data_IF_793292274624
#
_entry.id   IF_793292274624
#
_cell.length_a   1.000
_cell.length_b   1.000
_cell.length_c   1.000
_cell.angle_alpha   90.00
_cell.angle_beta   90.00
_cell.angle_gamma   90.00
#
_symmetry.space_group_name_H-M   'P 1'
#
loop_
_entity.id
_entity.type
_entity.pdbx_description
1 polymer ?
#
# COMPACT_ATOMS: atom_id res chain seq x y z
N UNK A 1 -10.61 -1.08 11.13
CA UNK A 1 -10.06 -2.12 10.27
C UNK A 1 -10.53 -2.18 9.01
N UNK A 2 -9.46 -2.05 8.21
CA UNK A 2 -9.81 -1.89 6.54
C UNK A 2 -8.99 -3.11 5.64
N UNK A 3 -8.32 -3.29 6.37
CA UNK A 3 -7.31 -4.75 5.64
C UNK A 3 -8.33 -5.86 5.29
N UNK A 4 -8.05 -6.10 4.62
CA UNK A 4 -8.55 -7.36 3.47
C UNK A 4 -7.85 -8.37 2.95
N UNK A 5 -7.50 -9.44 4.11
CA UNK A 5 -6.09 -10.21 3.87
C UNK A 5 -6.81 -11.62 4.04
N UNK A 6 -6.90 -12.91 3.64
CA UNK A 6 -6.61 -14.22 3.44
C UNK A 6 -5.58 -14.80 3.61
N UNK A 7 -5.60 -16.15 4.62
CA UNK A 7 -4.54 -17.10 4.37
C UNK A 7 -5.39 -18.25 4.24
N UNK A 8 -5.35 -19.05 3.47
CA UNK A 8 -6.11 -20.44 2.66
C UNK A 8 -5.55 -21.62 2.94
N UNK A 9 -5.28 -22.56 4.04
CA UNK A 9 -4.42 -23.32 4.17
C UNK A 9 -5.27 -24.55 3.33
N UNK A 10 -4.04 -25.16 2.85
CA UNK A 10 -3.97 -26.32 2.20
C UNK A 10 -3.61 -27.39 2.91
N UNK A 11 -3.29 -28.79 2.12
CA UNK A 11 -2.23 -29.97 2.52
C UNK A 11 -0.79 -29.47 1.97
N UNK A 12 -0.74 -28.68 1.08
CA UNK A 12 0.85 -28.34 0.65
C UNK A 12 0.67 -27.35 0.35
N UNK A 13 0.32 -26.12 0.38
CA UNK A 13 0.25 -24.85 0.33
C UNK A 13 -0.80 -24.15 1.25
N UNK A 14 -0.20 -22.93 1.39
CA UNK A 14 -1.27 -21.52 1.43
C UNK A 14 -1.20 -20.98 0.71
N UNK A 15 -2.46 -20.55 0.27
CA UNK A 15 -2.75 -19.19 -0.25
C UNK A 15 -3.07 -17.89 0.06
N UNK A 16 -2.17 -17.01 0.04
CA UNK A 16 -1.72 -15.70 0.68
C UNK A 16 -2.73 -14.55 -0.52
N UNK A 17 -4.07 -14.18 -0.01
CA UNK A 17 -5.31 -13.08 -0.80
C UNK A 17 -5.29 -12.08 -0.08
N UNK A 18 -4.30 -10.96 -0.81
CA UNK A 18 -5.08 -9.76 -0.40
C UNK A 18 -5.96 -8.55 -1.59
N UNK A 19 -7.10 -8.73 -1.05
CA UNK A 19 -8.26 -8.17 -2.19
C UNK A 19 -8.34 -6.23 -1.79
N UNK A 20 -8.89 -5.31 -2.41
CA UNK A 20 -9.74 -4.60 -2.29
C UNK A 20 -10.91 -5.07 -1.76
N UNK A 21 -11.80 -5.62 -2.16
CA UNK A 21 -13.12 -6.14 -1.95
C UNK A 21 -13.87 -6.73 -0.01
N UNK A 22 -15.04 -5.72 -0.01
CA UNK A 22 -14.86 -6.56 1.44
C UNK A 22 -15.71 -7.95 1.02
N UNK A 23 -16.07 -8.96 2.04
CA UNK A 23 -17.03 -9.82 2.32
C UNK A 23 -18.60 -9.61 2.13
N UNK A 24 -18.84 -8.98 1.35
CA UNK A 24 -20.32 -8.60 1.51
C UNK A 24 -20.54 -8.76 -0.43
N UNK A 25 -21.81 -9.14 -0.43
CA UNK A 25 -22.08 -9.49 -2.19
C UNK A 25 -21.94 -8.26 -3.03
N UNK A 26 -22.31 -7.26 -2.58
CA UNK A 26 -22.17 -6.00 -3.85
C UNK A 26 -20.40 -5.77 -3.95
N UNK A 27 -19.68 -6.06 -3.49
CA UNK A 27 -18.61 -5.82 -3.34
C UNK A 27 -18.12 -6.59 -5.03
N UNK A 28 -18.72 -7.86 -4.58
CA UNK A 28 -18.72 -9.20 -5.35
C UNK A 28 -19.12 -8.81 -7.11
N UNK A 29 -20.42 -8.16 -6.90
CA UNK A 29 -21.21 -8.54 -7.90
C UNK A 29 -21.62 -6.94 -8.74
N UNK A 30 -21.14 -5.89 -8.47
CA UNK A 30 -20.90 -4.56 -8.86
C UNK A 30 -19.97 -3.83 -8.73
N UNK A 31 -19.14 -4.12 -7.92
CA UNK A 31 -17.47 -3.00 -7.84
C UNK A 31 -16.44 -3.42 -8.33
N UNK A 32 -16.11 -3.10 -9.27
CA UNK A 32 -14.82 -3.86 -9.96
C UNK A 32 -13.41 -3.51 -8.29
N UNK A 33 -12.96 -4.68 -8.37
CA UNK A 33 -12.09 -4.98 -7.42
C UNK A 33 -11.10 -5.70 -7.87
N UNK A 34 -9.70 -5.74 -7.25
CA UNK A 34 -8.43 -6.03 -7.17
C UNK A 34 -8.32 -7.39 -6.56
N UNK A 35 -7.72 -8.26 -6.97
CA UNK A 35 -7.51 -9.39 -6.16
C UNK A 35 -5.70 -9.42 -6.17
N UNK A 36 -4.85 -9.44 -5.29
CA UNK A 36 -4.08 -10.68 -5.49
C UNK A 36 -3.49 -11.91 -4.95
N UNK A 37 -3.00 -13.01 -5.56
CA UNK A 37 -3.53 -14.25 -5.06
C UNK A 37 -1.76 -15.14 -5.36
N UNK A 38 -0.76 -15.47 -4.28
CA UNK A 38 0.01 -16.44 -4.49
C UNK A 38 -0.25 -17.44 -3.76
N UNK A 39 0.24 -18.52 -4.45
CA UNK A 39 0.27 -20.05 -3.62
C UNK A 39 1.67 -20.46 -2.68
N UNK A 40 2.13 -20.43 -1.59
CA UNK A 40 3.09 -20.33 -1.12
C UNK A 40 2.79 -21.92 -0.90
N UNK A 41 4.28 -22.78 -0.96
CA UNK A 41 4.52 -23.81 -0.85
C UNK A 41 4.51 -24.67 0.99
N UNK A 42 3.87 -25.34 1.60
CA UNK A 42 3.52 -25.34 3.13
C UNK A 42 4.56 -26.89 3.62
N UNK A 43 5.32 -26.65 4.43
CA UNK A 43 5.80 -28.24 4.38
C UNK A 43 5.60 -27.91 6.43
N UNK A 44 5.26 -28.56 6.65
CA UNK A 44 4.72 -28.88 8.34
C UNK A 44 5.67 -29.50 9.14
N UNK A 45 6.93 -30.29 8.67
CA UNK A 45 7.83 -30.86 8.82
C UNK A 45 8.98 -30.55 8.52
N UNK A 46 9.32 -29.04 7.99
CA UNK A 46 10.30 -27.84 7.59
C UNK A 46 9.89 -26.66 8.21
N UNK A 47 11.28 -26.39 9.04
CA UNK A 47 11.15 -24.92 9.11
C UNK A 47 11.91 -24.34 7.70
N UNK A 48 11.70 -23.29 7.65
CA UNK A 48 12.55 -22.33 6.08
C UNK A 48 13.08 -21.29 6.70
N UNK A 49 13.86 -20.30 6.32
CA UNK A 49 14.60 -19.78 7.06
C UNK A 49 13.84 -18.20 6.55
N UNK A 50 13.73 -17.35 7.66
CA UNK A 50 12.59 -16.36 7.69
C UNK A 50 13.57 -15.28 6.69
N UNK A 51 12.67 -14.75 5.92
CA UNK A 51 12.89 -13.67 5.07
C UNK A 51 11.82 -12.21 5.58
N UNK A 52 12.29 -11.43 4.56
CA UNK A 52 11.68 -9.97 4.81
C UNK A 52 10.35 -9.97 4.80
N UNK A 53 9.45 -10.69 3.72
CA UNK A 53 7.99 -11.04 3.69
C UNK A 53 7.60 -11.78 5.13
N UNK A 54 8.27 -12.52 5.35
CA UNK A 54 7.79 -13.27 6.07
C UNK A 54 7.69 -12.90 7.90
N UNK A 55 8.55 -12.07 7.96
CA UNK A 55 9.02 -11.16 9.19
C UNK A 55 7.99 -10.22 8.98
N UNK A 56 7.65 -9.36 7.83
CA UNK A 56 6.36 -8.59 7.75
C UNK A 56 5.53 -9.29 7.77
N UNK A 57 4.79 -10.47 7.84
CA UNK A 57 3.38 -10.54 7.67
C UNK A 57 3.43 -11.24 8.92
N UNK A 58 4.18 -11.80 9.59
CA UNK A 58 3.80 -12.15 11.11
C UNK A 58 4.04 -10.87 11.94
N UNK A 59 4.51 -10.18 11.73
CA UNK A 59 4.30 -8.53 12.20
C UNK A 59 2.57 -8.30 12.19
N UNK A 60 2.58 -8.38 10.94
CA UNK A 60 1.05 -7.49 10.53
C UNK A 60 0.23 -8.51 10.97
N UNK A 61 0.39 -9.75 11.34
CA UNK A 61 -0.77 -10.88 11.54
C UNK A 61 -1.01 -10.76 13.37
N UNK A 62 -0.04 -10.23 14.15
CA UNK A 62 0.30 -10.05 15.24
C UNK A 62 -0.45 -8.52 15.47
N UNK A 63 -0.20 -8.03 14.76
CA UNK A 63 -0.82 -6.41 15.11
C UNK A 63 -2.18 -6.24 14.88
N UNK A 64 -2.97 -7.38 13.93
CA UNK A 64 -4.19 -7.77 13.80
C UNK A 64 -4.92 -8.86 15.04
N UNK A 65 -3.79 -8.95 16.02
CA UNK A 65 -4.56 -9.95 17.24
C UNK A 65 -4.99 -11.21 16.86
N UNK A 66 -4.19 -11.50 15.23
CA UNK A 66 -4.22 -12.86 15.19
C UNK A 66 -3.55 -14.20 15.78
N UNK A 67 -4.63 -15.40 16.07
CA UNK A 67 -3.99 -16.29 17.15
C UNK A 67 -2.38 -16.90 16.78
N UNK A 68 -1.58 -16.58 18.06
CA UNK A 68 0.27 -17.57 17.39
C UNK A 68 -0.01 -18.87 17.18
N UNK A 69 -1.09 -19.49 17.45
CA UNK A 69 -0.90 -20.80 16.77
C UNK A 69 -1.23 -20.71 14.96
N UNK A 70 -1.80 -19.87 14.46
CA UNK A 70 -1.99 -19.47 13.02
C UNK A 70 -0.95 -19.02 12.71
N UNK A 71 0.04 -17.63 13.48
CA UNK A 71 1.45 -17.25 13.26
C UNK A 71 1.77 -18.04 13.27
N UNK A 72 2.18 -19.13 14.18
CA UNK A 72 3.31 -19.99 14.35
C UNK A 72 3.40 -20.87 12.93
N UNK A 73 2.52 -21.09 12.05
CA UNK A 73 2.50 -21.75 11.08
C UNK A 73 3.51 -21.08 9.79
N UNK A 74 3.52 -19.73 9.98
CA UNK A 74 4.31 -19.07 9.01
C UNK A 74 6.10 -19.57 8.50
N UNK A 75 6.88 -19.86 9.53
CA UNK A 75 8.28 -20.53 9.38
C UNK A 75 7.73 -22.26 8.14
N UNK A 76 6.82 -22.46 8.38
CA UNK A 76 6.48 -23.43 7.66
C UNK A 76 6.44 -23.38 6.18
N UNK A 77 6.15 -22.18 5.91
CA UNK A 77 5.97 -21.73 4.77
C UNK A 77 7.06 -21.20 3.76
N UNK A 78 7.50 -22.03 2.77
CA UNK A 78 8.23 -21.54 1.41
C UNK A 78 8.02 -19.64 1.07
N UNK A 79 8.22 -18.96 1.89
CA UNK A 79 8.46 -17.86 1.74
C UNK A 79 9.47 -17.13 0.50
N UNK A 80 10.71 -17.79 -0.06
CA UNK A 80 11.84 -17.45 -0.67
C UNK A 80 11.36 -17.33 -1.99
N UNK A 81 10.22 -17.73 -2.60
CA UNK A 81 9.81 -17.43 -3.77
C UNK A 81 8.59 -16.16 -4.29
N UNK A 82 7.96 -15.29 -2.87
CA UNK A 82 7.55 -14.53 -2.77
C UNK A 82 7.65 -13.02 -3.69
N UNK A 83 7.21 -12.84 -4.29
CA UNK A 83 7.81 -12.10 -5.83
C UNK A 83 7.04 -10.36 -5.40
N UNK A 84 6.28 -9.95 -3.88
CA UNK A 84 6.15 -9.05 -3.68
C UNK A 84 5.93 -8.47 -2.75
N UNK A 85 6.14 -6.87 -1.82
CA UNK A 85 5.97 -6.76 -0.73
C UNK A 85 5.18 -6.07 -0.19
N UNK A 86 5.12 -6.32 1.52
CA UNK A 86 3.91 -5.92 2.04
C UNK A 86 4.17 -4.56 2.50
N UNK A 87 3.39 -3.38 2.32
CA UNK A 87 3.26 -2.43 3.46
C UNK A 87 1.74 -1.64 4.12
N UNK A 88 1.79 -2.35 5.22
CA UNK A 88 0.70 -1.73 6.32
C UNK A 88 0.78 -0.65 6.98
N UNK A 89 -0.32 -0.39 7.28
CA UNK A 89 -0.78 0.62 8.30
C UNK A 89 -1.59 0.26 9.26
N UNK A 90 -0.97 0.70 10.69
CA UNK A 90 -1.28 -0.08 11.41
C UNK A 90 -1.40 1.98 12.40
N UNK A 91 -2.88 1.75 13.21
CA UNK A 91 -2.54 2.82 13.97
C UNK A 91 -2.28 2.87 15.32
N UNK A 92 -1.39 3.56 16.08
CA UNK A 92 -0.73 4.10 17.33
C UNK A 92 -1.39 4.73 17.99
N UNK A 93 -1.69 4.36 19.69
CA UNK A 93 -2.05 5.56 20.73
C UNK A 93 -1.44 6.39 21.27
N UNK A 94 0.31 5.89 21.41
CA UNK A 94 1.39 6.74 22.02
C UNK A 94 2.11 7.11 20.69
N UNK A 95 2.81 8.24 20.91
CA UNK A 95 3.79 8.56 20.33
C UNK A 95 5.17 7.95 20.35
N UNK A 96 5.78 7.07 19.66
CA UNK A 96 6.57 6.26 19.80
C UNK A 96 6.98 5.44 18.80
N UNK A 97 8.43 5.73 19.06
CA UNK A 97 10.07 5.35 18.78
C UNK A 97 9.82 4.95 17.31
N UNK A 98 11.32 5.22 16.52
CA UNK A 98 11.49 5.25 15.34
C UNK A 98 11.27 3.95 14.18
N UNK A 99 11.15 2.74 15.57
CA UNK A 99 10.83 1.88 14.76
C UNK A 99 9.26 1.19 14.65
N UNK A 100 8.39 2.24 14.78
CA UNK A 100 6.91 1.81 14.39
C UNK A 100 6.88 2.89 13.61
N UNK A 101 7.79 4.10 13.35
CA UNK A 101 7.64 5.11 11.96
C UNK A 101 8.06 4.22 11.01
N UNK A 102 9.20 3.35 11.14
CA UNK A 102 9.87 2.91 9.79
C UNK A 102 9.46 1.65 9.43
N UNK A 103 8.42 1.05 10.48
CA UNK A 103 7.99 -0.46 10.37
C UNK A 103 6.18 0.08 9.57
N UNK A 104 6.02 0.71 8.89
CA UNK A 104 4.55 0.79 8.64
C UNK A 104 4.24 2.53 7.78
N UNK A 105 3.12 2.23 6.71
CA UNK A 105 2.68 3.40 6.40
C UNK A 105 3.46 3.90 5.30
N UNK A 106 3.75 5.21 4.75
CA UNK A 106 4.37 5.57 3.97
C UNK A 106 6.49 5.83 4.25
N UNK A 107 6.25 5.62 5.27
CA UNK A 107 8.20 4.99 5.19
C UNK A 107 8.18 3.80 5.09
N UNK A 108 7.53 3.30 5.10
CA UNK A 108 7.99 1.58 4.78
C UNK A 108 7.81 1.70 3.42
N UNK A 109 6.70 2.20 2.73
CA UNK A 109 6.96 2.42 1.29
C UNK A 109 8.23 2.77 0.74
N UNK A 110 8.34 4.08 1.40
CA UNK A 110 9.78 5.04 0.94
C UNK A 110 10.54 4.15 1.28
N UNK A 111 11.17 3.01 1.65
CA UNK A 111 12.10 2.27 2.19
C UNK A 111 12.63 0.79 1.07
N UNK A 112 10.89 0.75 0.76
CA UNK A 112 10.70 -0.86 -0.63
C UNK A 112 11.23 0.31 -1.72
N UNK A 113 10.20 1.34 -1.96
CA UNK A 113 11.03 2.02 -3.43
C UNK A 113 12.05 2.19 -3.84
N UNK A 114 12.86 3.12 -2.03
CA UNK A 114 14.22 3.09 -2.53
C UNK A 114 15.16 1.74 -2.79
N UNK A 115 15.05 0.75 -2.42
CA UNK A 115 15.52 -0.51 -2.20
C UNK A 115 15.36 -1.08 -3.70
N UNK A 116 13.89 -1.11 -4.18
CA UNK A 116 13.68 -1.65 -5.59
C UNK A 116 14.56 -0.62 -6.83
N UNK A 117 14.50 0.75 -6.48
CA UNK A 117 15.51 1.37 -7.61
C UNK A 117 16.82 1.15 -7.61
N UNK A 118 17.19 0.84 -6.10
CA UNK A 118 19.00 0.34 -6.13
C UNK A 118 19.08 -0.90 -6.82
N UNK A 119 18.51 -1.46 -6.62
CA UNK A 119 17.83 -3.36 -7.16
C UNK A 119 18.48 -3.06 -8.38
N UNK A 120 17.18 -2.43 -9.22
CA UNK A 120 17.05 -2.20 -10.57
C UNK A 120 17.50 -1.22 -11.62
N UNK A 121 19.22 -0.47 -10.53
CA UNK A 121 19.18 0.70 -11.24
C UNK A 121 20.07 0.58 -12.75
N UNK A 122 20.01 -0.34 -12.89
CA UNK A 122 20.53 -0.86 -14.48
C UNK A 122 19.99 -1.24 -15.25
N UNK A 123 18.58 -1.46 -15.15
CA UNK A 123 17.04 -1.34 -16.03
C UNK A 123 16.60 -0.44 -15.85
N UNK A 124 16.55 0.50 -15.31
CA UNK A 124 15.39 1.25 -15.16
C UNK A 124 16.14 3.29 -16.21
N UNK A 125 15.63 3.42 -17.21
CA UNK A 125 17.04 4.73 -17.06
C UNK A 125 16.35 5.80 -16.04
N UNK A 126 17.79 6.74 -16.33
CA UNK A 126 17.61 7.42 -15.23
C UNK A 126 17.18 8.75 -15.70
N UNK A 127 15.95 8.37 -16.47
CA UNK A 127 14.98 9.55 -16.48
C UNK A 127 13.37 9.40 -15.57
N UNK A 128 13.12 8.50 -15.43
CA UNK A 128 12.57 7.63 -14.30
C UNK A 128 13.21 8.29 -12.83
N UNK A 129 14.11 8.71 -12.17
CA UNK A 129 14.92 8.88 -11.29
C UNK A 129 14.84 10.29 -10.96
N UNK A 130 14.29 11.32 -11.76
CA UNK A 130 14.10 12.42 -11.64
C UNK A 130 12.74 13.08 -11.42
N UNK A 131 12.47 13.44 -10.58
CA UNK A 131 11.18 13.97 -9.47
C UNK A 131 10.14 14.67 -10.37
N UNK A 132 11.14 15.27 -11.29
CA UNK A 132 10.57 16.43 -12.18
C UNK A 132 9.80 15.91 -13.55
N UNK A 133 10.40 14.83 -14.02
CA UNK A 133 9.54 14.33 -15.05
C UNK A 133 9.14 13.20 -14.37
N UNK A 134 8.62 12.35 -13.16
CA UNK A 134 7.85 11.35 -12.83
C UNK A 134 6.28 12.01 -12.45
N UNK A 135 5.23 11.91 -12.78
CA UNK A 135 4.10 11.95 -12.47
C UNK A 135 3.39 10.77 -11.08
N UNK A 136 3.00 10.73 -10.04
CA UNK A 136 2.42 9.74 -9.29
C UNK A 136 0.98 9.87 -9.31
N UNK A 137 0.09 8.83 -10.37
CA UNK A 137 -1.33 8.42 -10.07
C UNK A 137 -1.82 7.44 -8.95
N UNK A 138 -2.83 8.10 -8.19
CA UNK A 138 -3.24 7.22 -7.24
C UNK A 138 -4.81 7.10 -7.83
N UNK A 139 -5.27 6.05 -7.06
CA UNK A 139 -6.73 5.62 -7.17
C UNK A 139 -7.55 4.99 -5.92
N UNK A 140 -8.69 5.77 -5.82
CA UNK A 140 -9.29 5.04 -4.13
C UNK A 140 -10.58 5.51 -4.42
N UNK A 141 -11.57 4.44 -3.67
CA UNK A 141 -12.62 4.76 -3.44
C UNK A 141 -13.56 5.59 -2.11
N UNK A 142 -12.56 5.72 -1.36
CA UNK A 142 -12.79 7.01 -0.68
C UNK A 142 -11.16 7.61 -0.14
N UNK A 143 -12.04 9.35 -0.18
CA UNK A 143 -10.67 10.42 -0.45
C UNK A 143 -11.09 11.28 1.14
N UNK A 144 -10.23 11.28 2.25
CA UNK A 144 -10.18 12.69 2.94
C UNK A 144 -9.54 13.72 2.96
N UNK A 145 -8.75 14.71 3.73
CA UNK A 145 -7.98 15.60 3.46
C UNK A 145 -7.19 15.04 2.27
N UNK A 146 -6.42 16.39 1.24
CA UNK A 146 -5.76 15.98 0.46
C UNK A 146 -4.74 17.72 0.87
N UNK A 147 -4.19 17.46 1.49
CA UNK A 147 -2.99 18.65 1.79
C UNK A 147 -2.02 18.73 0.79
N UNK A 148 -1.22 19.49 0.15
CA UNK A 148 0.02 19.62 -0.42
C UNK A 148 0.54 18.89 -0.03
N UNK A 149 0.81 18.86 1.71
CA UNK A 149 2.22 18.48 2.64
C UNK A 149 1.36 16.78 2.45
N UNK A 150 0.37 16.35 2.53
CA UNK A 150 0.54 14.95 2.19
C UNK A 150 0.86 14.55 1.43
N UNK A 151 0.08 15.01 0.18
CA UNK A 151 0.80 14.83 -1.16
C UNK A 151 1.98 15.25 -1.91
N UNK A 152 2.58 15.92 -1.09
CA UNK A 152 4.56 15.85 -1.44
C UNK A 152 5.05 14.72 -0.60
N UNK A 153 4.49 14.28 0.71
CA UNK A 153 4.72 13.19 1.39
C UNK A 153 4.30 11.96 0.93
N UNK A 154 3.83 11.74 0.49
CA UNK A 154 3.34 10.39 -0.62
C UNK A 154 3.83 10.12 -1.69
N UNK A 155 4.10 11.64 -2.21
CA UNK A 155 5.23 11.35 -3.82
C UNK A 155 6.38 11.34 -3.04
N UNK A 156 6.76 11.38 -2.05
CA UNK A 156 8.13 11.45 -2.01
C UNK A 156 8.29 9.70 -0.89
N UNK A 157 7.69 9.32 -0.76
CA UNK A 157 7.59 7.92 -0.31
C UNK A 157 7.47 6.99 -1.37
N UNK A 158 6.90 7.21 -2.52
CA UNK A 158 6.22 6.32 -3.60
C UNK A 158 7.43 6.48 -4.80
N UNK A 159 8.07 7.44 -4.51
CA UNK A 159 9.77 7.56 -5.36
C UNK A 159 10.91 7.45 -4.39
N UNK A 160 10.72 6.93 -3.46
CA UNK A 160 11.69 6.36 -2.23
C UNK A 160 12.98 7.06 -1.87
N UNK A 161 11.79 8.79 -2.04
CA UNK A 161 13.13 9.78 -1.27
C UNK A 161 12.95 10.41 -0.21
N UNK A 162 14.00 10.81 0.26
CA UNK A 162 13.24 11.67 1.55
C UNK A 162 13.48 13.37 1.07
N UNK A 163 12.30 13.70 1.78
CA UNK A 163 12.25 15.54 1.97
C UNK A 163 13.43 16.17 1.88
N UNK A 164 14.58 15.91 2.80
CA UNK A 164 15.39 16.49 2.83
C UNK A 164 16.67 16.53 1.50
N UNK A 165 16.19 14.97 0.94
CA UNK A 165 17.44 14.89 -0.85
C UNK A 165 16.59 15.73 -1.88
N UNK A 166 15.53 15.53 -1.75
CA UNK A 166 14.56 16.75 -3.02
C UNK A 166 14.60 17.97 -2.85
N UNK A 167 15.00 18.59 -1.53
CA UNK A 167 15.35 19.42 -1.27
C UNK A 167 16.27 20.42 -1.28
N UNK A 168 17.51 19.35 -1.39
CA UNK A 168 18.77 19.59 -1.72
C UNK A 168 18.92 19.32 -3.44
N UNK A 169 18.22 18.57 -4.21
CA UNK A 169 18.21 18.40 -5.75
C UNK A 169 17.76 19.29 -6.10
N UNK A 170 16.29 19.99 -5.85
CA UNK A 170 15.69 21.20 -5.97
C UNK A 170 15.53 22.41 -6.04
N UNK A 171 16.13 22.91 -4.41
CA UNK A 171 16.54 24.25 -4.47
C UNK A 171 15.57 24.62 -3.38
N UNK A 172 15.58 26.20 -3.41
CA UNK A 172 14.98 26.66 -2.40
C UNK A 172 13.66 26.98 -3.33
N UNK A 173 11.95 27.26 -2.50
CA UNK A 173 11.04 27.87 -2.49
C UNK A 173 9.80 27.56 -3.89
N UNK A 174 10.72 27.74 -5.15
CA UNK A 174 9.38 27.48 -5.94
C UNK A 174 9.00 25.67 -6.33
N UNK A 175 10.16 24.80 -5.95
CA UNK A 175 10.10 23.77 -6.53
C UNK A 175 8.80 23.05 -5.76
N UNK A 176 8.71 22.97 -4.64
CA UNK A 176 8.00 22.31 -3.56
C UNK A 176 6.40 22.69 -3.64
N UNK A 177 5.89 23.63 -4.17
CA UNK A 177 4.47 24.10 -4.73
C UNK A 177 4.15 23.18 -5.65
N UNK A 178 5.18 22.41 -6.68
CA UNK A 178 4.74 21.77 -8.02
C UNK A 178 4.64 20.19 -8.14
N UNK A 179 5.41 19.66 -6.69
CA UNK A 179 5.50 18.45 -6.44
C UNK A 179 3.98 17.56 -6.16
N UNK A 180 3.21 18.61 -5.69
CA UNK A 180 1.77 18.04 -4.86
C UNK A 180 1.02 18.15 -6.41
N UNK A 181 1.23 18.50 -7.31
CA UNK A 181 0.51 19.34 -8.76
C UNK A 181 1.19 17.92 -9.62
N UNK A 182 1.64 17.16 -8.82
CA UNK A 182 2.37 15.71 -9.75
C UNK A 182 2.19 14.54 -9.65
N UNK A 183 1.17 14.81 -8.39
CA UNK A 183 0.02 13.86 -7.78
C UNK A 183 -0.97 13.80 -8.41
N UNK A 184 -1.63 13.16 -9.45
CA UNK A 184 -2.95 12.73 -10.10
C UNK A 184 -3.63 12.00 -9.65
N UNK A 185 -4.71 12.14 -8.75
CA UNK A 185 -5.95 11.74 -8.24
C UNK A 185 -7.13 11.29 -8.81
N UNK A 186 -7.30 10.03 -9.70
CA UNK A 186 -8.40 9.44 -9.89
C UNK A 186 -9.29 9.13 -8.86
N UNK A 187 -10.48 9.37 -9.07
CA UNK A 187 -11.72 9.79 -8.16
C UNK A 187 -12.90 10.23 -9.36
N UNK A 188 -13.85 9.07 -8.99
CA UNK A 188 -15.14 9.17 -9.83
C UNK A 188 -16.03 10.58 -9.40
N UNK A 189 -15.89 11.13 -10.80
CA UNK A 189 -17.00 11.94 -11.20
C UNK A 189 -18.68 11.90 -10.81
N UNK A 190 -19.24 12.87 -10.55
CA UNK A 190 -20.87 11.85 -10.57
C UNK A 190 -21.22 11.97 -12.04
N UNK A 191 -20.93 12.27 -12.80
CA UNK A 191 -21.37 12.06 -14.57
C UNK A 191 -20.79 10.56 -14.37
N UNK A 192 -19.52 10.00 -13.97
CA UNK A 192 -19.42 8.63 -14.37
C UNK A 192 -20.60 7.48 -13.22
N UNK A 193 -20.76 7.85 -12.34
CA UNK A 193 -21.68 7.58 -11.48
C UNK A 193 -22.96 7.59 -11.53
N UNK A 194 -23.34 8.34 -12.50
CA UNK A 194 -24.80 8.66 -12.95
C UNK A 194 -25.02 7.27 -14.22
N UNK A 195 -23.91 7.59 -15.11
CA UNK A 195 -23.75 6.53 -16.12
C UNK A 195 -23.18 5.19 -16.13
N UNK A 196 -22.70 4.64 -15.26
CA UNK A 196 -22.64 3.60 -14.58
C UNK A 196 -23.80 2.28 -14.50
N UNK A 197 -23.99 1.11 -14.97
CA UNK A 197 -24.43 -0.08 -15.70
C UNK A 197 -25.59 -0.06 -13.99
N UNK A 198 -24.90 0.19 -13.15
CA UNK A 198 -25.42 0.08 -11.65
C UNK A 198 -25.81 1.47 -10.71
N UNK A 199 -25.70 2.69 -11.87
CA UNK A 199 -26.29 3.72 -11.34
C UNK A 199 -25.58 4.19 -9.84
N UNK A 200 -26.92 4.52 -9.14
CA UNK A 200 -27.09 4.75 -7.56
C UNK A 200 -26.30 3.71 -6.35
N UNK A 201 -26.42 2.78 -7.09
CA UNK A 201 -26.10 1.57 -5.75
C UNK A 201 -23.99 0.85 -6.20
N UNK A 202 -23.78 1.44 -7.35
CA UNK A 202 -22.08 1.82 -7.59
C UNK A 202 -21.90 2.86 -6.33
N UNK A 203 -22.60 4.17 -6.43
CA UNK A 203 -22.17 5.16 -5.41
C UNK A 203 -22.41 4.83 -3.90
N UNK A 204 -22.59 3.61 -2.99
CA UNK A 204 -22.91 3.53 -1.71
C UNK A 204 -21.40 3.16 -0.94
N UNK A 205 -20.68 2.88 -1.88
CA UNK A 205 -18.72 2.51 -1.72
C UNK A 205 -17.85 3.65 -2.16
N UNK A 206 -18.62 4.89 -2.42
CA UNK A 206 -17.84 5.56 -3.19
C UNK A 206 -17.98 6.80 -1.81
N UNK A 207 -16.82 7.56 -1.09
CA UNK A 207 -16.76 8.09 -0.03
C UNK A 207 -15.61 9.05 0.14
N UNK A 208 -16.66 10.65 -0.12
CA UNK A 208 -16.27 11.75 -0.30
C UNK A 208 -16.63 12.34 0.46
N UNK A 209 -15.82 13.03 1.59
CA UNK A 209 -15.98 14.26 2.45
C UNK A 209 -15.57 15.22 2.17
N UNK A 210 -16.11 16.42 1.95
CA UNK A 210 -16.32 18.16 1.47
C UNK A 210 -15.29 18.62 2.86
N UNK A 211 -16.05 18.43 3.86
CA UNK A 211 -16.11 19.10 5.09
C UNK A 211 -14.71 19.53 5.80
N UNK A 212 -13.34 18.92 4.35
CA UNK A 212 -12.24 19.07 5.38
C UNK A 212 -11.49 20.31 4.64
N UNK A 213 -12.01 20.93 3.60
CA UNK A 213 -11.36 22.02 2.95
C UNK A 213 -11.24 23.39 2.90
N UNK A 214 -12.15 23.70 3.86
CA UNK A 214 -12.14 25.22 4.42
C UNK A 214 -12.31 24.90 6.09
N UNK A 215 -10.82 25.37 6.18
CA UNK A 215 -10.22 26.52 7.46
C UNK A 215 -9.03 26.72 7.28
#
# INVERSE_FOLDING_TARGET
MHSKLMLLFYDNYVRFVASSANLFEIDWLILQNIVFIQDIPLNLNRQFAPTEFGTTLTQALRDLSVPEQVVANIIHMDLSRVAVHIVTSVPTISTRSKFHADAYGLVKLSQIARRLQQQNANIYDNSIKDPMNTELYCYGSSMGRLTNKFLSDFFCSAMGVSWSELQQKLGNRATISNIAQRVKVGFHTNYQGDTNKFGASSRVCIKFKPDFFYN
#
